data_IF_991983422764
#
_entry.id   IF_991983422764
#
_cell.length_a   1.000
_cell.length_b   1.000
_cell.length_c   1.000
_cell.angle_alpha   90.00
_cell.angle_beta   90.00
_cell.angle_gamma   90.00
#
_symmetry.space_group_name_H-M   'P 1'
#
loop_
_entity.id
_entity.type
_entity.pdbx_description
1 polymer ?
#
# COMPACT_ATOMS: atom_id res chain seq x y z
N UNK A 1 5.99 -18.86 34.50
CA UNK A 1 6.40 -19.85 32.95
C UNK A 1 4.93 -19.66 31.72
N UNK A 2 3.99 -18.87 32.30
CA UNK A 2 3.14 -18.77 31.24
C UNK A 2 2.96 -17.55 30.43
N UNK A 3 3.49 -16.45 30.84
CA UNK A 3 3.79 -14.94 30.45
C UNK A 3 4.74 -15.20 29.16
N UNK A 4 5.99 -16.46 29.15
CA UNK A 4 7.16 -16.67 28.10
C UNK A 4 5.77 -17.12 26.91
N UNK A 5 4.97 -18.07 27.00
CA UNK A 5 4.71 -18.56 26.11
C UNK A 5 3.69 -18.21 25.24
N UNK A 6 2.87 -17.27 25.88
CA UNK A 6 2.00 -15.68 25.15
C UNK A 6 2.73 -15.06 24.24
N UNK A 7 4.66 -14.76 24.59
CA UNK A 7 5.23 -13.75 23.78
C UNK A 7 5.75 -14.21 22.45
N UNK A 8 5.69 -15.96 22.61
CA UNK A 8 6.27 -16.50 21.80
C UNK A 8 5.04 -16.60 20.60
N UNK A 9 4.05 -16.98 20.79
CA UNK A 9 2.98 -17.40 19.97
C UNK A 9 2.81 -16.08 19.08
N UNK A 10 2.78 -14.70 19.92
CA UNK A 10 2.79 -13.29 19.05
C UNK A 10 3.86 -13.03 17.77
N UNK A 11 5.10 -13.52 18.38
CA UNK A 11 6.32 -13.13 17.33
C UNK A 11 5.78 -14.23 16.30
N UNK A 12 5.67 -15.73 16.21
CA UNK A 12 5.20 -16.38 15.12
C UNK A 12 4.62 -15.61 14.29
N UNK A 13 3.00 -15.15 14.51
CA UNK A 13 2.10 -14.22 14.16
C UNK A 13 2.78 -13.17 13.17
N UNK A 14 3.34 -12.56 13.70
CA UNK A 14 4.16 -11.22 12.75
C UNK A 14 4.81 -11.87 11.85
N UNK A 15 5.27 -12.85 11.87
CA UNK A 15 6.45 -13.54 11.18
C UNK A 15 5.60 -14.20 9.74
N UNK A 16 5.03 -14.28 10.45
CA UNK A 16 3.82 -15.56 8.98
C UNK A 16 3.13 -14.35 7.99
N UNK A 17 2.90 -13.30 8.73
CA UNK A 17 2.10 -12.30 8.40
C UNK A 17 3.21 -11.51 6.97
N UNK A 18 4.23 -11.23 7.93
CA UNK A 18 5.40 -10.70 7.11
C UNK A 18 5.80 -11.58 6.10
N UNK A 19 5.75 -13.01 5.94
CA UNK A 19 6.54 -13.81 4.96
C UNK A 19 5.32 -13.84 3.67
N UNK A 20 3.89 -13.93 4.32
CA UNK A 20 2.51 -13.92 3.44
C UNK A 20 2.52 -12.36 2.59
N UNK A 21 2.97 -11.26 3.05
CA UNK A 21 2.74 -10.04 2.27
C UNK A 21 4.36 -9.99 1.68
N UNK A 22 5.07 -9.94 2.01
CA UNK A 22 6.43 -10.51 1.28
C UNK A 22 5.90 -11.08 -0.37
N UNK A 23 5.77 -12.83 0.05
CA UNK A 23 5.14 -13.35 -1.21
C UNK A 23 4.25 -12.67 -1.81
N UNK A 24 3.05 -12.12 -1.84
CA UNK A 24 1.96 -11.25 -1.94
C UNK A 24 2.77 -9.90 -2.81
N UNK A 25 3.75 -9.07 -2.48
CA UNK A 25 4.24 -7.78 -3.12
C UNK A 25 5.34 -8.38 -3.83
N UNK A 26 6.18 -9.15 -3.60
CA UNK A 26 7.07 -9.90 -4.65
C UNK A 26 6.43 -10.65 -5.66
N UNK A 27 5.22 -11.08 -6.14
CA UNK A 27 3.96 -11.27 -6.95
C UNK A 27 4.08 -10.02 -7.86
N UNK A 28 3.27 -9.52 -7.14
CA UNK A 28 2.83 -7.83 -7.72
C UNK A 28 4.19 -7.35 -8.39
N UNK A 29 5.38 -7.26 -7.82
CA UNK A 29 6.49 -6.57 -8.45
C UNK A 29 7.16 -7.55 -9.77
N UNK A 30 6.71 -8.86 -9.89
CA UNK A 30 7.24 -9.56 -10.73
C UNK A 30 6.09 -8.93 -12.05
N UNK A 31 5.12 -9.26 -11.83
CA UNK A 31 3.72 -8.86 -12.58
C UNK A 31 3.69 -7.35 -13.25
N UNK A 32 4.45 -6.54 -12.17
CA UNK A 32 4.92 -5.61 -12.76
C UNK A 32 5.66 -5.34 -13.77
N UNK A 33 6.67 -6.02 -13.63
CA UNK A 33 7.98 -5.37 -14.28
C UNK A 33 7.70 -6.78 -15.57
N UNK A 34 7.17 -7.63 -15.70
CA UNK A 34 7.31 -8.66 -16.77
C UNK A 34 5.70 -7.62 -17.89
N UNK A 35 5.00 -6.92 -17.33
CA UNK A 35 4.19 -6.44 -18.02
C UNK A 35 4.54 -4.94 -18.95
N UNK A 36 5.43 -4.47 -17.84
CA UNK A 36 6.47 -2.89 -18.59
C UNK A 36 7.13 -3.82 -19.95
N UNK A 37 7.99 -4.88 -19.69
CA UNK A 37 8.89 -5.67 -20.50
C UNK A 37 7.75 -6.13 -21.85
N UNK A 38 6.63 -6.58 -21.64
CA UNK A 38 5.15 -6.50 -22.44
C UNK A 38 4.58 -5.25 -23.49
N UNK A 39 5.06 -4.16 -22.83
CA UNK A 39 4.28 -2.89 -22.34
C UNK A 39 3.04 -3.36 -22.88
N UNK A 40 2.55 -4.06 -21.82
CA UNK A 40 1.31 -4.04 -21.67
C UNK A 40 0.03 -2.72 -21.10
N UNK A 41 -1.08 -2.57 -21.68
CA UNK A 41 -1.56 -1.18 -22.07
C UNK A 41 -1.86 -1.09 -20.55
N UNK A 42 -2.27 -0.27 -19.78
CA UNK A 42 -2.47 0.06 -18.23
C UNK A 42 -3.66 -0.56 -17.77
N UNK A 43 -4.83 -0.34 -18.74
CA UNK A 43 -6.09 -0.76 -18.44
C UNK A 43 -6.15 -1.98 -18.61
N UNK A 44 -5.16 -3.20 -19.41
CA UNK A 44 -5.16 -4.10 -19.20
C UNK A 44 -4.13 -4.87 -18.12
N UNK A 45 -3.11 -4.37 -17.54
CA UNK A 45 -2.51 -4.60 -16.80
C UNK A 45 -3.56 -4.57 -15.38
N UNK A 46 -4.76 -3.53 -14.76
CA UNK A 46 -5.22 -3.68 -13.85
C UNK A 46 -6.40 -4.69 -14.22
N UNK A 47 -6.63 -4.91 -14.89
CA UNK A 47 -7.29 -6.16 -15.00
C UNK A 47 -6.77 -7.41 -14.95
N UNK A 48 -5.76 -7.73 -15.13
CA UNK A 48 -4.67 -8.72 -15.07
C UNK A 48 -3.88 -8.64 -13.69
N UNK A 49 -3.99 -8.14 -13.25
CA UNK A 49 -3.04 -8.24 -11.69
C UNK A 49 -3.51 -8.53 -10.49
N UNK A 50 -4.79 -8.56 -10.51
CA UNK A 50 -6.05 -9.41 -9.26
C UNK A 50 -5.78 -10.74 -9.62
N UNK A 51 -5.43 -11.70 -10.92
CA UNK A 51 -5.71 -13.46 -11.12
C UNK A 51 -4.11 -13.72 -11.32
N UNK A 52 -3.23 -13.01 -11.00
CA UNK A 52 -1.66 -13.41 -11.79
C UNK A 52 -1.37 -14.17 -10.18
N UNK A 53 -1.70 -13.24 -8.36
CA UNK A 53 -1.24 -13.18 -7.86
C UNK A 53 -2.34 -14.18 -6.46
N UNK A 54 -3.16 -14.56 -7.12
CA UNK A 54 -4.52 -15.26 -6.32
C UNK A 54 -4.00 -16.36 -5.20
N UNK A 55 -2.54 -17.46 -5.67
CA UNK A 55 -1.91 -17.60 -4.36
C UNK A 55 -1.98 -17.35 -2.94
N UNK A 56 -0.49 -15.96 -3.51
CA UNK A 56 0.02 -15.56 -2.34
C UNK A 56 -0.76 -14.13 -1.85
N UNK A 57 -2.15 -13.66 -2.61
CA UNK A 57 -3.01 -13.11 -2.21
C UNK A 57 -3.81 -13.56 -1.34
N UNK A 58 -4.41 -14.77 -1.27
CA UNK A 58 -5.30 -15.75 -0.37
C UNK A 58 -4.48 -16.14 0.56
N UNK A 59 -3.14 -16.81 1.02
CA UNK A 59 -2.21 -16.69 1.81
C UNK A 59 -2.31 -15.22 3.11
N UNK A 60 -2.46 -14.40 2.13
CA UNK A 60 -1.68 -13.08 3.12
C UNK A 60 -3.32 -12.35 3.65
N UNK A 61 -4.39 -13.05 2.61
CA UNK A 61 -5.32 -12.28 3.60
C UNK A 61 -6.01 -13.56 4.87
N UNK A 62 -5.42 -14.93 4.05
CA UNK A 62 -5.65 -15.70 5.56
C UNK A 62 -4.65 -14.98 6.31
N UNK A 63 -3.70 -14.64 6.35
CA UNK A 63 -2.85 -14.24 7.93
C UNK A 63 -3.40 -13.40 7.93
N UNK A 64 -4.22 -12.33 7.87
CA UNK A 64 -4.44 -11.26 8.38
C UNK A 64 -5.89 -11.31 9.11
N UNK A 65 -6.48 -12.33 8.09
CA UNK A 65 -7.79 -12.68 9.20
C UNK A 65 -7.81 -13.28 10.01
N UNK A 66 -6.64 -14.31 10.32
CA UNK A 66 -6.55 -15.21 12.18
C UNK A 66 -5.56 -14.20 12.79
N UNK A 67 -4.68 -13.21 12.29
CA UNK A 67 -4.68 -12.25 13.46
C UNK A 67 -5.64 -11.67 14.28
N UNK A 68 -6.44 -11.10 13.26
CA UNK A 68 -7.76 -10.74 14.08
C UNK A 68 -8.34 -11.25 14.77
N UNK A 69 -8.90 -12.28 14.49
CA UNK A 69 -10.00 -13.45 15.15
C UNK A 69 -8.75 -13.93 16.18
N UNK A 70 -7.87 -13.92 16.16
CA UNK A 70 -6.78 -14.55 17.13
C UNK A 70 -7.02 -13.15 18.56
N UNK A 71 -6.92 -12.10 18.48
CA UNK A 71 -6.77 -10.66 18.57
C UNK A 71 -8.58 -10.73 19.46
N UNK A 72 -9.16 -11.74 19.41
CA UNK A 72 -10.55 -11.09 19.53
C UNK A 72 -11.40 -10.53 18.57
N UNK A 73 -11.16 -10.50 17.40
CA UNK A 73 -11.80 -9.14 16.53
C UNK A 73 -12.93 -10.67 16.05
N UNK A 74 -14.58 -10.06 15.36
CA UNK A 74 -15.05 -10.80 14.79
C UNK A 74 -14.80 -10.90 13.38
N UNK A 75 -14.78 -12.41 12.79
CA UNK A 75 -14.55 -12.85 11.54
C UNK A 75 -15.12 -12.06 10.69
N UNK A 76 -16.30 -11.58 10.32
CA UNK A 76 -16.76 -10.38 9.43
C UNK A 76 -15.85 -9.43 8.90
N UNK A 77 -15.96 -8.50 10.61
CA UNK A 77 -14.48 -7.57 10.78
C UNK A 77 -13.48 -7.53 9.57
N UNK A 78 -12.70 -9.31 10.48
CA UNK A 78 -11.56 -9.44 9.76
C UNK A 78 -11.43 -9.63 8.55
N UNK A 79 -11.96 -9.88 7.89
CA UNK A 79 -13.01 -10.33 6.28
C UNK A 79 -12.37 -9.00 5.38
N UNK A 80 -13.78 -8.05 5.68
CA UNK A 80 -13.59 -7.06 5.63
C UNK A 80 -12.19 -6.09 5.52
N UNK A 81 -11.69 -5.95 6.74
CA UNK A 81 -10.02 -5.34 7.00
C UNK A 81 -8.69 -6.08 6.26
N UNK A 82 -8.94 -7.14 6.23
CA UNK A 82 -8.37 -7.96 4.41
C UNK A 82 -8.44 -7.45 3.57
N UNK A 83 -9.62 -7.42 3.14
CA UNK A 83 -10.08 -7.10 2.19
C UNK A 83 -9.67 -5.48 1.39
N UNK A 84 -9.73 -5.00 2.11
CA UNK A 84 -9.56 -3.24 1.64
C UNK A 84 -7.84 -3.11 1.83
N UNK A 85 -7.65 -4.13 3.09
CA UNK A 85 -5.73 -4.16 3.13
C UNK A 85 -5.18 -4.74 1.47
N UNK A 86 -6.22 -5.49 0.94
CA UNK A 86 -5.73 -6.30 -0.26
C UNK A 86 -6.13 -5.72 -1.38
N UNK A 87 -6.66 -4.66 -1.10
CA UNK A 87 -6.92 -3.48 -2.37
C UNK A 87 -6.37 -2.32 -2.10
N UNK A 88 -5.90 -1.67 -1.44
CA UNK A 88 -5.04 -0.88 -1.22
C UNK A 88 -3.70 -1.14 -1.82
N UNK A 89 -3.28 -2.45 -1.55
CA UNK A 89 -1.88 -2.82 -1.79
C UNK A 89 -1.98 -2.79 -3.32
N UNK A 90 -2.73 -3.77 -3.90
CA UNK A 90 -3.39 -3.72 -5.25
C UNK A 90 -3.25 -2.43 -6.36
N UNK A 91 -3.75 -1.48 -5.27
CA UNK A 91 -4.25 -0.54 -6.06
C UNK A 91 -2.88 0.70 -6.17
N UNK A 92 -1.93 0.66 -4.89
CA UNK A 92 -0.57 1.26 -5.37
C UNK A 92 0.54 1.14 -6.43
N UNK A 93 -0.07 -0.57 -7.10
CA UNK A 93 0.84 -0.86 -8.20
C UNK A 93 -0.03 -0.92 -9.49
N UNK A 94 -0.82 -0.43 -9.02
CA UNK A 94 -1.64 0.02 -10.36
C UNK A 94 -1.24 1.56 -10.41
N UNK A 95 -1.28 2.27 -9.55
CA UNK A 95 -0.72 3.79 -9.72
C UNK A 95 0.73 3.81 -10.50
N UNK A 96 1.48 3.11 -9.33
CA UNK A 96 3.32 2.92 -9.93
C UNK A 96 3.29 2.10 -11.35
N UNK A 97 2.13 1.33 -11.81
CA UNK A 97 2.57 0.88 -13.48
C UNK A 97 1.69 2.26 -14.23
N UNK A 98 0.93 3.27 -14.00
CA UNK A 98 0.37 4.05 -14.44
C UNK A 98 1.33 5.23 -14.91
N UNK A 99 2.14 5.39 -13.65
CA UNK A 99 3.11 6.35 -13.87
C UNK A 99 4.31 6.10 -13.98
N UNK A 100 4.85 4.94 -14.15
CA UNK A 100 5.89 4.78 -14.78
C UNK A 100 5.50 4.09 -16.81
N UNK A 101 4.34 3.97 -17.07
CA UNK A 101 3.90 4.11 -18.35
C UNK A 101 3.17 5.68 -19.29
N UNK A 102 2.76 6.40 -17.99
CA UNK A 102 2.52 8.10 -18.31
C UNK A 102 3.44 8.33 -18.04
N UNK A 103 4.55 8.27 -17.83
CA UNK A 103 5.80 9.42 -17.77
C UNK A 103 6.20 9.50 -19.55
N UNK A 104 5.41 9.36 -20.42
CA UNK A 104 5.13 10.02 -21.50
C UNK A 104 4.30 11.55 -21.47
N UNK A 105 3.70 11.52 -20.14
CA UNK A 105 3.28 13.08 -20.36
C UNK A 105 3.55 13.85 -18.71
N UNK A 106 3.92 14.66 -19.01
CA UNK A 106 4.68 15.92 -18.21
C UNK A 106 3.66 15.87 -16.72
N UNK A 107 3.43 15.25 -15.60
CA UNK A 107 3.38 15.67 -14.11
C UNK A 107 3.54 17.25 -14.28
N UNK A 108 2.23 17.52 -14.52
CA UNK A 108 2.01 19.41 -14.56
C UNK A 108 2.01 19.59 -12.72
N UNK A 109 3.39 19.93 -12.04
CA UNK A 109 3.53 20.05 -10.88
C UNK A 109 3.18 21.21 -11.07
N UNK A 110 1.44 21.77 -10.02
CA UNK A 110 1.16 22.35 -9.76
C UNK A 110 1.29 22.61 -8.39
N UNK A 111 3.10 22.94 -8.23
CA UNK A 111 3.08 23.31 -7.35
C UNK A 111 4.33 24.71 -7.53
N UNK A 112 3.46 25.35 -8.32
CA UNK A 112 4.28 26.91 -8.47
C UNK A 112 2.80 27.38 -7.80
N UNK A 113 2.63 27.70 -6.12
CA UNK A 113 2.36 29.06 -6.38
C UNK A 113 3.71 29.71 -5.31
N UNK A 114 4.33 30.73 -6.05
CA UNK A 114 5.25 31.21 -5.42
C UNK A 114 4.31 31.68 -3.91
N UNK A 115 4.82 31.46 -2.40
CA UNK A 115 4.76 31.76 -1.40
C UNK A 115 4.32 33.62 -1.29
N UNK A 116 3.82 34.47 -1.43
CA UNK A 116 3.69 36.05 -1.82
C UNK A 116 4.45 36.07 -0.58
N UNK A 117 5.42 36.05 -0.21
CA UNK A 117 5.70 36.35 1.05
C UNK A 117 6.15 37.91 1.32
N UNK A 118 4.48 38.63 1.44
CA UNK A 118 4.04 39.74 2.01
C UNK A 118 5.42 40.22 2.86
N UNK A 119 5.83 41.21 1.83
CA UNK A 119 6.92 42.04 2.16
C UNK A 119 6.72 42.80 3.90
N UNK A 120 7.24 41.93 4.88
CA UNK A 120 7.20 42.69 6.47
C UNK A 120 8.05 44.17 6.51
N UNK A 121 7.31 44.82 6.17
CA UNK A 121 7.29 46.34 6.50
C UNK A 121 7.64 46.99 7.69
N UNK A 122 8.58 46.62 8.25
CA UNK A 122 9.74 47.31 9.38
C UNK A 122 9.09 48.73 9.39
N UNK A 123 8.34 48.98 10.50
CA UNK A 123 8.55 50.22 11.41
C UNK A 123 8.15 51.84 10.71
N UNK A 124 7.63 53.23 11.41
CA UNK A 124 8.09 52.70 13.06
C UNK A 124 7.14 53.30 13.54
N UNK A 125 7.54 53.27 15.42
CA UNK A 125 6.97 54.25 16.36
C UNK A 125 6.56 56.28 15.74
N UNK A 126 6.08 56.78 16.23
CA UNK A 126 5.08 56.93 17.90
C UNK A 126 3.94 57.96 17.65
N UNK A 127 3.87 58.89 18.64
CA UNK A 127 2.51 58.79 19.25
C UNK A 127 1.67 59.68 19.09
N UNK A 128 0.14 59.40 20.23
CA UNK A 128 -0.68 60.33 20.27
C UNK A 128 -1.35 60.31 21.72
#
# INVERSE_FOLDING_TARGET
MLSILLALAAMGQTEAINTARQGYSSCLRQYLNESMEQNVAPDAFERGIGAQCTSQATSFREALIQRDVRAGGGRARAEEDARITMEDLRANFIEMYRDEMGAAAPQAQASSEPQTEEPQADAPETPQ
#
